data_IF_509914660777
#
_entry.id   IF_509914660777
#
_cell.length_a   1.000
_cell.length_b   1.000
_cell.length_c   1.000
_cell.angle_alpha   90.00
_cell.angle_beta   90.00
_cell.angle_gamma   90.00
#
_symmetry.space_group_name_H-M   'P 1'
#
loop_
_entity.id
_entity.type
_entity.pdbx_description
1 polymer ?
#
# COMPACT_ATOMS: atom_id res chain seq x y z
N UNK A 1 32.24 -37.17 -9.34
CA UNK A 1 31.24 -37.62 -8.86
C UNK A 1 30.35 -36.26 -8.47
N UNK A 2 29.88 -35.51 -9.10
CA UNK A 2 29.01 -34.34 -8.44
C UNK A 2 27.78 -34.52 -7.69
N UNK A 3 27.76 -34.60 -6.85
CA UNK A 3 26.61 -34.60 -5.61
C UNK A 3 25.36 -33.69 -6.03
N UNK A 4 24.13 -34.22 -6.35
CA UNK A 4 23.06 -33.82 -6.81
C UNK A 4 22.41 -32.82 -5.51
N UNK A 5 22.23 -31.33 -5.69
CA UNK A 5 21.92 -30.92 -4.85
C UNK A 5 20.22 -31.56 -5.17
N UNK A 6 19.94 -32.12 -4.49
CA UNK A 6 18.15 -32.44 -4.34
C UNK A 6 17.62 -31.63 -3.04
N UNK A 7 17.13 -30.35 -4.07
CA UNK A 7 15.86 -29.33 -3.29
C UNK A 7 14.80 -29.81 -3.00
N UNK A 8 15.52 -29.80 -1.33
CA UNK A 8 14.15 -30.23 -0.77
C UNK A 8 13.02 -29.72 -1.40
N UNK A 9 11.91 -30.34 -1.73
CA UNK A 9 10.37 -29.29 -2.38
C UNK A 9 9.94 -28.97 -1.02
N UNK A 10 10.00 -29.63 0.22
CA UNK A 10 9.73 -28.76 1.16
C UNK A 10 10.58 -27.13 2.04
N UNK A 11 11.44 -27.32 1.63
CA UNK A 11 12.38 -26.21 1.84
C UNK A 11 12.21 -24.73 0.51
N UNK A 12 11.87 -25.34 -0.17
CA UNK A 12 11.61 -24.15 -1.27
C UNK A 12 10.12 -23.57 -0.87
N UNK A 13 9.06 -25.01 -1.13
CA UNK A 13 7.43 -24.40 -0.37
C UNK A 13 7.41 -23.62 1.03
N UNK A 14 8.27 -24.20 2.13
CA UNK A 14 8.44 -23.33 3.10
C UNK A 14 9.09 -21.49 2.62
N UNK A 15 9.93 -21.90 1.79
CA UNK A 15 10.53 -20.27 1.41
C UNK A 15 9.39 -19.41 1.15
N UNK A 16 8.46 -19.85 -0.19
CA UNK A 16 7.51 -19.34 -1.12
C UNK A 16 6.42 -18.84 0.56
N UNK A 17 6.22 -20.27 1.09
CA UNK A 17 5.34 -20.00 2.01
C UNK A 17 5.22 -18.46 3.10
N UNK A 18 6.85 -18.33 3.70
CA UNK A 18 7.53 -17.38 4.45
C UNK A 18 7.45 -16.55 3.84
N UNK A 19 7.90 -16.47 2.56
CA UNK A 19 7.94 -14.77 1.72
C UNK A 19 6.22 -14.28 1.58
N UNK A 20 5.13 -15.60 1.73
CA UNK A 20 3.91 -15.12 1.50
C UNK A 20 3.29 -14.46 2.90
N UNK A 21 3.77 -15.23 3.93
CA UNK A 21 2.97 -14.75 5.41
C UNK A 21 3.86 -13.88 5.90
N UNK A 22 4.94 -14.12 5.82
CA UNK A 22 6.06 -12.65 6.39
C UNK A 22 7.09 -12.30 5.06
N UNK A 23 6.54 -11.47 4.65
CA UNK A 23 7.17 -10.43 3.17
C UNK A 23 8.27 -9.13 4.13
N UNK A 24 9.09 -9.72 5.26
CA UNK A 24 9.59 -8.64 5.90
C UNK A 24 9.15 -7.70 7.05
N UNK A 25 7.57 -7.79 6.63
CA UNK A 25 6.92 -6.74 7.54
C UNK A 25 5.36 -7.07 7.73
N UNK A 26 4.94 -7.37 8.91
CA UNK A 26 3.72 -7.56 8.97
C UNK A 26 2.53 -7.20 8.53
N UNK A 27 2.28 -5.79 7.75
CA UNK A 27 1.66 -4.70 7.44
C UNK A 27 1.38 -5.36 5.94
N UNK A 28 2.15 -6.07 5.66
CA UNK A 28 2.23 -6.00 4.06
C UNK A 28 1.74 -7.43 3.19
N UNK A 29 1.60 -8.48 4.80
CA UNK A 29 0.99 -9.55 4.38
C UNK A 29 -0.27 -9.66 3.51
N UNK A 30 -0.73 -10.79 2.51
CA UNK A 30 -1.94 -10.73 2.01
C UNK A 30 -3.34 -11.32 2.81
N UNK A 31 -2.92 -12.02 3.88
CA UNK A 31 -3.45 -12.25 5.14
C UNK A 31 -3.82 -11.33 5.99
N UNK A 32 -2.73 -10.46 6.42
CA UNK A 32 -3.35 -8.89 7.27
C UNK A 32 -4.36 -7.68 6.22
N UNK A 33 -3.72 -8.11 4.82
CA UNK A 33 -5.06 -7.56 4.08
C UNK A 33 -6.68 -7.78 4.06
N UNK A 34 -6.29 -9.10 4.15
CA UNK A 34 -7.35 -10.03 4.06
C UNK A 34 -8.32 -9.95 5.26
N UNK A 35 -7.75 -9.65 6.75
CA UNK A 35 -8.18 -9.34 7.78
C UNK A 35 -8.66 -8.35 8.05
N UNK A 36 -7.89 -6.84 7.38
CA UNK A 36 -8.59 -5.96 7.33
C UNK A 36 -9.77 -5.68 6.90
N UNK A 37 -9.56 -5.83 5.38
CA UNK A 37 -11.03 -5.88 4.93
C UNK A 37 -12.22 -6.31 5.18
N UNK A 38 -12.03 -7.75 6.02
CA UNK A 38 -12.74 -8.35 6.47
C UNK A 38 -13.57 -7.60 8.03
N UNK A 39 -12.41 -7.48 8.63
CA UNK A 39 -12.59 -6.39 9.67
C UNK A 39 -13.98 -5.14 9.53
N UNK A 40 -13.15 -4.40 8.44
CA UNK A 40 -13.99 -2.78 7.99
C UNK A 40 -15.09 -3.38 7.47
N UNK A 41 -15.43 -4.69 6.44
CA UNK A 41 -16.83 -4.92 6.35
C UNK A 41 -17.62 -5.12 7.56
N UNK A 42 -17.39 -5.60 8.18
CA UNK A 42 -18.21 -5.59 9.72
C UNK A 42 -18.26 -4.10 10.36
N UNK A 43 -17.65 -3.41 10.35
CA UNK A 43 -17.33 -2.46 11.50
C UNK A 43 -18.39 -1.28 10.31
N UNK A 44 -17.74 -0.90 9.06
CA UNK A 44 -18.58 -0.28 7.91
C UNK A 44 -20.09 -0.14 7.93
N UNK A 45 -20.83 -1.58 8.70
CA UNK A 45 -21.80 -1.68 8.83
C UNK A 45 -23.07 -0.90 9.85
N UNK A 46 -22.39 -0.91 10.51
CA UNK A 46 -23.10 -0.21 12.01
C UNK A 46 -22.07 0.94 12.05
N UNK A 47 -20.86 1.53 12.09
CA UNK A 47 -20.33 2.92 12.27
C UNK A 47 -20.24 4.08 10.64
N UNK A 48 -20.37 5.12 10.58
CA UNK A 48 -20.06 5.87 9.68
C UNK A 48 -19.20 7.05 9.53
N UNK A 49 -18.16 6.88 9.12
CA UNK A 49 -17.01 7.71 8.50
C UNK A 49 -17.38 8.66 7.00
N UNK A 50 -16.41 9.67 7.32
CA UNK A 50 -16.86 10.61 6.16
C UNK A 50 -15.55 10.43 5.49
N UNK A 51 -14.63 10.57 5.23
CA UNK A 51 -13.07 9.59 4.88
C UNK A 51 -12.16 8.83 5.45
N UNK A 52 -11.46 8.34 4.53
CA UNK A 52 -10.63 7.48 4.80
C UNK A 52 -9.41 8.16 4.70
N UNK A 53 -8.64 7.78 5.83
CA UNK A 53 -6.82 8.84 5.41
C UNK A 53 -6.24 7.55 5.25
N UNK A 54 -5.18 6.87 4.60
CA UNK A 54 -3.96 6.30 4.80
C UNK A 54 -2.37 6.38 4.40
N UNK A 55 -1.75 5.72 4.89
CA UNK A 55 -0.19 7.02 4.98
C UNK A 55 0.59 5.84 4.72
N UNK A 56 1.70 6.53 3.68
CA UNK A 56 2.58 5.47 3.02
C UNK A 56 4.01 5.20 4.13
N UNK A 57 4.91 4.57 3.63
CA UNK A 57 5.10 3.77 2.39
C UNK A 57 4.56 2.69 2.04
N UNK A 58 3.54 1.50 2.87
CA UNK A 58 2.95 0.87 2.77
C UNK A 58 1.99 0.73 1.92
N UNK A 59 2.04 0.01 0.34
CA UNK A 59 1.07 -0.18 -0.63
C UNK A 59 0.08 -0.66 0.12
N UNK A 60 0.06 -2.20 0.71
CA UNK A 60 -1.16 -2.50 1.71
C UNK A 60 -2.36 -1.64 2.05
N UNK A 61 -1.15 -0.20 3.09
CA UNK A 61 -2.55 1.00 3.59
C UNK A 61 -3.61 1.07 2.39
N UNK A 62 -2.66 2.11 1.17
CA UNK A 62 -3.50 2.35 -0.15
C UNK A 62 -4.23 1.50 -0.79
N UNK A 63 -3.84 0.42 -0.63
CA UNK A 63 -4.82 -1.12 -1.18
C UNK A 63 -5.58 -0.84 -0.35
N UNK A 64 -6.43 -1.02 0.87
CA UNK A 64 -7.10 -1.28 1.98
C UNK A 64 -7.90 0.00 1.61
N UNK A 65 -7.90 1.12 1.72
CA UNK A 65 -8.36 2.08 1.26
C UNK A 65 -8.84 2.58 0.59
N UNK A 66 -7.78 2.66 -1.11
CA UNK A 66 -8.37 2.29 -2.66
C UNK A 66 -9.84 1.40 -2.50
N UNK A 67 -9.64 0.17 -1.86
CA UNK A 67 -11.19 -1.28 -1.33
C UNK A 67 -12.47 -0.31 -1.12
N UNK A 68 -11.93 0.12 0.53
CA UNK A 68 -12.71 0.76 1.02
C UNK A 68 -13.46 1.95 0.54
N UNK A 69 -12.89 2.96 -0.33
CA UNK A 69 -13.07 3.80 -0.80
C UNK A 69 -14.29 3.12 -2.18
N UNK A 70 -13.98 2.75 -3.14
CA UNK A 70 -14.64 2.30 -3.88
C UNK A 70 -16.08 1.80 -3.54
N UNK A 71 -16.10 0.52 -2.48
CA UNK A 71 -16.82 -0.79 -2.19
C UNK A 71 -18.00 0.54 -1.64
N UNK A 72 -17.68 1.25 -0.90
CA UNK A 72 -18.67 2.11 0.05
C UNK A 72 -18.64 3.57 -0.03
N UNK A 73 -18.16 3.94 -1.63
CA UNK A 73 -18.43 5.52 -1.50
C UNK A 73 -18.06 6.68 -0.57
N UNK A 74 -16.73 6.36 0.01
CA UNK A 74 -16.21 7.34 1.22
C UNK A 74 -15.03 7.45 0.49
N UNK A 75 -15.36 9.26 0.68
CA UNK A 75 -13.52 9.30 -0.36
C UNK A 75 -12.55 9.22 0.59
N UNK A 76 -11.17 9.22 0.14
CA UNK A 76 -9.81 8.89 0.50
C UNK A 76 -9.16 9.62 0.44
N UNK A 77 -8.07 10.55 1.22
CA UNK A 77 -7.08 11.01 0.84
C UNK A 77 -5.74 9.61 1.39
N UNK A 78 -4.80 10.29 0.55
CA UNK A 78 -3.94 9.39 -0.02
C UNK A 78 -2.36 10.24 0.65
N UNK A 79 -2.00 10.05 1.86
CA UNK A 79 -1.09 10.30 2.50
C UNK A 79 0.28 9.77 2.24
N UNK A 80 1.52 10.65 1.62
CA UNK A 80 2.20 9.73 1.03
C UNK A 80 3.93 11.00 1.32
N UNK A 81 4.04 10.39 2.58
CA UNK A 81 5.44 10.89 3.79
C UNK A 81 6.51 10.74 3.21
N UNK A 82 6.89 9.62 2.30
CA UNK A 82 8.24 9.36 1.59
C UNK A 82 7.62 8.66 -0.19
N UNK A 83 8.68 9.06 -0.67
CA UNK A 83 8.45 9.19 -2.35
C UNK A 83 8.73 7.60 -1.99
N UNK A 84 7.65 6.94 -2.34
CA UNK A 84 7.88 5.24 -2.60
C UNK A 84 8.33 4.65 -3.96
N UNK A 85 8.36 5.44 -4.98
CA UNK A 85 9.42 4.94 -6.11
C UNK A 85 11.00 5.43 -5.59
N UNK A 86 11.35 6.28 -5.27
CA UNK A 86 12.55 6.58 -5.05
C UNK A 86 13.23 5.77 -4.19
N UNK A 87 12.64 5.65 -2.84
CA UNK A 87 13.14 5.30 -1.51
C UNK A 87 13.68 3.54 -1.65
N UNK A 88 13.26 2.79 -2.64
CA UNK A 88 13.95 1.66 -2.73
C UNK A 88 13.81 1.26 -4.29
N UNK A 89 14.32 1.98 -5.66
CA UNK A 89 14.04 1.32 -6.89
C UNK A 89 13.30 0.23 -6.94
N UNK A 90 11.90 0.34 -7.08
CA UNK A 90 10.42 -0.67 -6.44
C UNK A 90 10.87 -1.14 -8.58
N UNK A 91 10.31 -2.29 -8.61
CA UNK A 91 10.84 -2.91 -9.50
C UNK A 91 9.09 -2.15 -9.95
N UNK A 92 8.87 -2.04 -11.53
CA UNK A 92 7.39 -1.71 -12.35
C UNK A 92 6.58 -2.05 -12.02
N UNK A 93 6.43 -3.14 -11.54
CA UNK A 93 4.71 -3.73 -11.53
C UNK A 93 4.72 -3.51 -9.76
N UNK A 94 5.31 -3.06 -9.01
CA UNK A 94 4.73 -2.44 -7.83
C UNK A 94 4.93 -1.21 -8.34
N UNK A 95 5.04 -0.35 -8.91
CA UNK A 95 4.93 1.07 -9.56
C UNK A 95 3.15 1.45 -10.05
N UNK A 96 3.43 0.18 -11.35
CA UNK A 96 1.54 -0.17 -11.85
C UNK A 96 0.78 -0.27 -11.02
N UNK A 97 0.80 -1.10 -9.66
CA UNK A 97 0.02 -1.64 -8.60
C UNK A 97 -0.53 -0.02 -7.70
N UNK A 98 0.78 0.48 -8.00
CA UNK A 98 0.67 1.92 -6.98
C UNK A 98 -0.25 2.54 -7.26
N UNK A 99 0.39 3.11 -9.05
CA UNK A 99 -0.87 3.66 -9.68
C UNK A 99 -2.31 3.88 -9.82
N UNK A 100 -2.39 2.01 -9.91
CA UNK A 100 -3.37 1.73 -10.04
C UNK A 100 -4.48 1.67 -8.36
N UNK A 101 -4.12 1.71 -7.17
CA UNK A 101 -4.49 1.86 -5.78
C UNK A 101 -4.88 3.29 -5.70
N UNK A 102 -3.93 4.29 -6.07
CA UNK A 102 -4.06 5.86 -5.84
C UNK A 102 -4.96 6.47 -6.82
N UNK A 103 -5.25 5.96 -7.66
CA UNK A 103 -6.22 6.23 -8.98
C UNK A 103 -7.73 6.91 -8.22
N UNK A 104 -8.35 5.87 -7.28
CA UNK A 104 -9.21 6.69 -6.97
C UNK A 104 -9.75 7.72 -5.41
N UNK A 105 -8.32 7.81 -4.71
CA UNK A 105 -8.09 8.72 -4.47
C UNK A 105 -8.42 9.95 -4.54
N UNK A 106 -8.91 10.43 -3.46
CA UNK A 106 -10.19 12.05 -3.69
C UNK A 106 -9.05 12.47 -3.45
N UNK A 107 -7.85 13.23 -2.59
CA UNK A 107 -7.19 13.60 -2.83
C UNK A 107 -5.61 13.02 -2.35
N UNK A 108 -4.52 13.85 -2.46
CA UNK A 108 -3.11 13.75 -2.01
C UNK A 108 -2.37 14.52 -0.96
N UNK A 109 -1.75 13.96 -0.36
CA UNK A 109 -0.62 14.68 0.88
C UNK A 109 0.27 14.28 0.69
N UNK A 110 1.28 15.26 1.37
CA UNK A 110 3.03 14.83 1.83
C UNK A 110 3.12 15.87 2.26
N UNK A 111 4.82 15.74 3.07
CA UNK A 111 5.07 16.36 4.05
C UNK A 111 6.31 17.55 3.46
N UNK A 112 6.87 17.40 2.16
CA UNK A 112 7.07 18.55 1.71
C UNK A 112 7.11 18.49 0.45
N UNK A 113 7.72 19.78 -0.41
CA UNK A 113 7.50 20.56 -1.61
C UNK A 113 7.99 19.44 -2.48
N UNK A 114 9.62 19.33 -2.72
CA UNK A 114 10.19 17.85 -3.38
C UNK A 114 9.35 16.55 -3.51
N UNK A 115 8.34 16.16 -2.22
CA UNK A 115 8.07 14.90 -2.73
C UNK A 115 6.97 15.06 -3.42
N UNK A 116 6.22 16.39 -3.04
CA UNK A 116 4.53 16.90 -3.71
C UNK A 116 5.14 16.73 -5.16
N UNK A 117 6.16 17.70 -5.37
CA UNK A 117 6.45 17.62 -7.11
C UNK A 117 6.47 16.58 -7.92
N UNK A 118 7.44 15.59 -7.13
CA UNK A 118 7.43 14.25 -7.65
C UNK A 118 6.48 13.57 -7.91
N UNK A 119 5.59 13.40 -6.63
CA UNK A 119 4.16 12.98 -7.03
C UNK A 119 2.89 13.65 -8.12
N UNK A 120 3.46 14.82 -8.29
CA UNK A 120 2.15 15.42 -8.87
C UNK A 120 2.93 15.11 -10.05
N UNK A 121 4.18 15.22 -11.30
CA UNK A 121 4.70 14.59 -12.24
C UNK A 121 4.29 12.70 -12.47
N UNK A 122 4.05 11.97 -11.32
CA UNK A 122 3.68 11.01 -11.24
C UNK A 122 2.68 10.51 -11.64
N UNK A 123 1.22 11.29 -10.74
CA UNK A 123 0.12 11.27 -10.87
C UNK A 123 -0.51 11.59 -11.90
N UNK A 124 -0.55 13.09 -12.06
CA UNK A 124 -1.16 14.27 -12.94
C UNK A 124 -2.21 15.10 -12.15
N UNK A 125 -1.86 14.81 -10.70
CA UNK A 125 -2.64 15.50 -9.91
C UNK A 125 -2.06 16.42 -8.82
N UNK A 126 -2.82 17.55 -8.22
CA UNK A 126 -2.59 18.34 -7.71
C UNK A 126 -1.97 17.29 -5.91
N UNK A 127 -0.92 17.75 -5.56
CA UNK A 127 -0.65 17.19 -4.05
C UNK A 127 -0.34 18.51 -2.94
N UNK A 128 -1.18 18.36 -1.75
CA UNK A 128 -1.14 19.51 -0.85
C UNK A 128 0.15 19.21 -0.03
N UNK A 129 0.97 19.40 0.38
CA UNK A 129 2.18 19.73 1.44
C UNK A 129 0.96 20.04 2.74
N UNK A 130 1.25 18.85 3.91
CA UNK A 130 0.95 19.37 5.21
C UNK A 130 2.63 19.19 5.81
N UNK A 131 2.85 20.04 6.34
CA UNK A 131 4.30 20.21 7.09
C UNK A 131 4.12 19.36 8.18
N UNK A 132 5.18 18.79 8.68
CA UNK A 132 5.13 17.98 10.31
C UNK A 132 5.05 19.06 11.38
N UNK A 133 4.59 19.18 12.33
CA UNK A 133 4.45 20.08 13.60
C UNK A 133 5.43 19.87 14.18
N UNK A 134 6.21 20.97 14.73
CA UNK A 134 7.56 21.00 16.03
C UNK A 134 7.27 21.38 17.34
#
# INVERSE_FOLDING_TARGET
MPRTLLLDPGAAWRQIVDRLVHPGKPNGSWFFILGALRFLRRHLRTERYDAVLSTSPDLAAHRIASEVSVRYGIPWVADSRDDFATIRRKPAVFLKLEKRYLEPAAAFTTVSHGVAEALEERLGRPVSVIENGF
#
